data_IF_981425000281
#
_entry.id   IF_981425000281
#
_cell.length_a   1.000
_cell.length_b   1.000
_cell.length_c   1.000
_cell.angle_alpha   90.00
_cell.angle_beta   90.00
_cell.angle_gamma   90.00
#
_symmetry.space_group_name_H-M   'P 1'
#
loop_
_entity.id
_entity.type
_entity.pdbx_description
1 polymer ?
#
# COMPACT_ATOMS: atom_id res chain seq x y z
N UNK A 1 -14.01 5.08 28.74
CA UNK A 1 -13.54 6.02 27.05
C UNK A 1 -12.39 4.46 26.80
N UNK A 2 -12.83 4.62 25.56
CA UNK A 2 -12.12 3.30 25.18
C UNK A 2 -10.36 3.42 24.77
N UNK A 3 -9.87 2.79 25.32
CA UNK A 3 -8.36 2.91 25.18
C UNK A 3 -8.15 2.96 23.45
N UNK A 4 -6.99 2.90 22.57
CA UNK A 4 -6.38 2.79 21.74
C UNK A 4 -6.61 1.66 21.18
N UNK A 5 -6.03 0.75 21.85
CA UNK A 5 -6.21 -0.76 22.12
C UNK A 5 -7.47 -1.38 21.99
N UNK A 6 -8.81 -1.05 22.73
CA UNK A 6 -10.05 -1.53 22.78
C UNK A 6 -10.26 -1.39 21.51
N UNK A 7 -10.03 -0.21 20.88
CA UNK A 7 -10.72 0.33 19.78
C UNK A 7 -9.90 -0.46 18.40
N UNK A 8 -8.91 -1.06 18.59
CA UNK A 8 -7.91 -1.94 17.17
C UNK A 8 -8.98 -3.40 17.76
N UNK A 9 -8.94 -3.73 18.92
CA UNK A 9 -9.29 -5.55 19.11
C UNK A 9 -10.44 -5.15 18.01
N UNK A 10 -11.67 -3.49 18.80
CA UNK A 10 -12.45 -4.22 18.25
C UNK A 10 -12.83 -4.23 16.81
N UNK A 11 -11.63 -3.61 15.69
CA UNK A 11 -11.80 -3.60 14.68
C UNK A 11 -11.49 -4.39 13.76
N UNK A 12 -10.32 -5.76 14.55
CA UNK A 12 -9.85 -6.53 13.99
C UNK A 12 -10.20 -7.89 14.55
N UNK A 13 -10.95 -7.98 15.36
CA UNK A 13 -11.14 -9.14 16.02
C UNK A 13 -10.18 -9.63 17.33
N UNK A 14 -10.23 -10.46 18.05
CA UNK A 14 -9.93 -11.00 19.28
C UNK A 14 -9.00 -11.75 18.83
N UNK A 15 -8.72 -12.52 17.59
CA UNK A 15 -7.87 -13.66 17.21
C UNK A 15 -6.38 -12.75 16.57
N UNK A 16 -6.82 -11.63 15.94
CA UNK A 16 -6.30 -11.35 15.04
C UNK A 16 -5.10 -10.19 16.22
N UNK A 17 -6.28 -9.84 17.51
CA UNK A 17 -5.58 -9.17 18.21
C UNK A 17 -4.16 -9.82 19.18
N UNK A 18 -5.13 -10.97 19.52
CA UNK A 18 -3.81 -11.99 20.09
C UNK A 18 -2.51 -12.38 19.16
N UNK A 19 -2.40 -12.61 17.96
CA UNK A 19 -1.50 -12.51 17.21
C UNK A 19 -0.54 -11.06 17.21
N UNK A 20 -0.99 -9.94 16.53
CA UNK A 20 -0.17 -8.69 17.14
C UNK A 20 0.28 -8.69 18.64
N UNK A 21 0.10 -9.13 19.56
CA UNK A 21 0.60 -9.04 20.75
C UNK A 21 1.59 -9.88 21.10
N UNK A 22 1.34 -11.16 20.56
CA UNK A 22 2.40 -12.20 20.83
C UNK A 22 3.60 -11.59 19.53
N UNK A 23 3.11 -11.41 18.20
CA UNK A 23 4.22 -10.67 17.85
C UNK A 23 5.16 -9.66 17.93
N UNK A 24 4.29 -8.62 18.55
CA UNK A 24 4.97 -7.23 18.38
C UNK A 24 4.85 -6.36 20.37
N UNK A 25 4.24 -7.27 21.04
CA UNK A 25 4.08 -6.79 22.45
C UNK A 25 5.51 -6.26 22.84
N UNK A 26 4.86 -4.77 23.33
CA UNK A 26 5.61 -3.89 23.54
C UNK A 26 7.07 -3.19 22.77
N UNK A 27 6.62 -3.16 21.60
CA UNK A 27 6.73 -2.68 20.43
C UNK A 27 6.17 -1.86 19.89
N UNK A 28 6.94 -0.18 19.65
CA UNK A 28 5.91 0.91 18.76
C UNK A 28 6.02 0.69 17.51
N UNK A 29 4.60 0.25 16.96
CA UNK A 29 4.35 0.70 15.76
C UNK A 29 3.65 1.68 15.32
N UNK A 30 4.40 1.59 13.95
CA UNK A 30 3.78 2.79 13.11
C UNK A 30 2.72 2.03 11.98
N UNK A 31 1.06 2.68 11.94
CA UNK A 31 0.49 2.23 11.19
C UNK A 31 0.32 3.33 10.15
N UNK A 32 0.44 2.62 8.70
CA UNK A 32 0.69 3.50 7.28
C UNK A 32 -0.90 3.90 7.30
N UNK A 33 -0.94 4.72 6.68
CA UNK A 33 -1.96 5.47 6.23
C UNK A 33 -3.27 4.90 5.05
N UNK A 34 -2.38 3.76 4.55
CA UNK A 34 -3.13 3.31 3.74
C UNK A 34 -2.85 1.74 3.67
N UNK A 35 -3.74 0.98 3.54
CA UNK A 35 -2.87 -0.19 3.70
C UNK A 35 -2.31 -0.85 2.51
N UNK A 36 -0.85 -1.34 2.72
CA UNK A 36 0.13 -2.03 1.28
C UNK A 36 -0.75 -2.93 0.82
N UNK A 37 -0.88 -2.69 -0.55
CA UNK A 37 -1.44 -3.61 -1.62
C UNK A 37 -0.51 -3.96 -2.72
N UNK A 38 0.56 -5.15 -1.95
CA UNK A 38 1.87 -5.17 -2.29
C UNK A 38 1.48 -6.11 -3.73
N UNK A 39 -0.11 -6.97 -4.04
CA UNK A 39 -0.30 -7.08 -5.31
C UNK A 39 -0.72 -6.10 -6.23
N UNK A 40 -1.28 -5.14 -5.89
CA UNK A 40 -1.45 -4.00 -6.77
C UNK A 40 -0.13 -3.45 -7.32
N UNK A 41 0.71 -3.30 -6.24
CA UNK A 41 1.71 -2.38 -6.16
C UNK A 41 3.01 -2.92 -7.41
N UNK A 42 2.82 -4.43 -7.11
CA UNK A 42 3.46 -5.49 -8.44
C UNK A 42 3.11 -4.84 -9.89
N UNK A 43 1.68 -5.09 -9.93
CA UNK A 43 0.73 -4.69 -11.03
C UNK A 43 1.08 -3.39 -11.63
N UNK A 44 1.30 -2.09 -11.10
CA UNK A 44 1.64 -0.62 -11.38
C UNK A 44 2.93 -0.98 -11.73
N UNK A 45 3.80 -1.76 -11.11
CA UNK A 45 5.32 -1.65 -11.47
C UNK A 45 5.61 -2.65 -12.79
N UNK A 46 4.91 -3.28 -13.16
CA UNK A 46 4.67 -4.45 -14.05
C UNK A 46 3.75 -3.71 -15.53
N UNK A 47 2.66 -2.68 -15.10
CA UNK A 47 2.33 -2.60 -16.35
C UNK A 47 2.70 -0.78 -16.78
N UNK A 48 4.28 -0.36 -15.62
CA UNK A 48 4.80 0.93 -15.82
C UNK A 48 5.83 0.95 -16.68
N UNK A 49 6.80 -0.82 -16.46
CA UNK A 49 7.60 -0.96 -17.34
C UNK A 49 7.01 -1.36 -18.83
N UNK A 50 5.81 -2.05 -18.37
CA UNK A 50 5.59 -2.89 -20.32
C UNK A 50 5.48 -1.67 -21.17
N UNK A 51 4.58 -0.44 -20.14
CA UNK A 51 3.77 1.10 -21.18
C UNK A 51 5.96 1.75 -22.03
N UNK A 52 6.55 1.39 -20.86
CA UNK A 52 8.20 1.91 -21.71
C UNK A 52 8.72 1.38 -22.68
N UNK A 53 8.81 -0.73 -22.17
CA UNK A 53 8.89 -1.25 -23.35
C UNK A 53 7.92 -0.82 -24.77
N UNK A 54 6.77 -0.23 -24.71
CA UNK A 54 6.16 -0.55 -25.95
C UNK A 54 6.71 1.07 -26.60
N UNK A 55 7.06 1.62 -26.02
CA UNK A 55 7.85 3.03 -26.65
C UNK A 55 7.70 4.58 -26.24
N UNK A 56 6.41 4.34 -25.10
CA UNK A 56 5.52 5.11 -24.30
C UNK A 56 6.84 6.27 -23.77
N UNK A 57 6.06 7.54 -23.62
CA UNK A 57 6.88 8.62 -22.65
C UNK A 57 6.87 7.85 -21.09
N UNK A 58 7.62 8.36 -20.30
CA UNK A 58 7.86 8.26 -18.93
C UNK A 58 6.53 9.06 -18.46
N UNK A 59 5.85 10.27 -18.94
CA UNK A 59 4.63 10.93 -18.33
C UNK A 59 3.80 9.80 -18.75
N UNK A 60 3.65 9.80 -20.40
CA UNK A 60 2.75 8.55 -20.66
C UNK A 60 2.64 7.45 -19.85
N UNK A 61 3.29 7.04 -19.44
CA UNK A 61 3.73 5.77 -18.79
C UNK A 61 2.90 5.74 -16.81
N UNK A 62 3.37 6.77 -16.73
CA UNK A 62 2.75 7.78 -15.19
C UNK A 62 1.18 7.79 -15.33
N UNK A 63 0.90 8.50 -16.63
CA UNK A 63 -0.98 8.70 -16.66
C UNK A 63 -1.25 7.49 -16.94
N UNK A 64 -0.90 6.47 -18.03
CA UNK A 64 -1.73 5.56 -18.20
C UNK A 64 -2.06 4.32 -16.70
N UNK A 65 -0.75 4.28 -15.84
CA UNK A 65 -1.05 3.79 -14.48
C UNK A 65 -1.90 4.80 -13.73
N UNK A 66 -2.10 5.65 -13.84
CA UNK A 66 -2.59 6.77 -12.48
C UNK A 66 -4.36 6.61 -13.60
N UNK A 67 -4.54 6.21 -14.68
CA UNK A 67 -5.39 5.74 -14.75
C UNK A 67 -6.42 4.61 -14.52
N UNK A 68 -5.77 3.40 -14.62
CA UNK A 68 -5.87 2.18 -14.65
C UNK A 68 -6.07 1.88 -13.46
N UNK A 69 -5.83 2.48 -12.18
CA UNK A 69 -5.61 1.70 -10.74
C UNK A 69 -6.31 3.21 -9.89
N UNK A 70 -6.45 3.82 -10.34
CA UNK A 70 -7.65 5.12 -9.72
C UNK A 70 -6.55 5.69 -8.67
N UNK A 71 -5.55 6.13 -8.78
CA UNK A 71 -4.66 6.64 -8.31
C UNK A 71 -3.69 7.82 -8.60
N UNK A 72 -3.53 8.87 -8.34
CA UNK A 72 -2.74 10.11 -8.38
C UNK A 72 -1.42 10.09 -8.77
N UNK A 73 -0.78 10.67 -9.75
CA UNK A 73 0.54 10.17 -10.39
C UNK A 73 1.37 10.45 -9.20
N UNK A 74 1.85 11.01 -8.40
CA UNK A 74 2.38 11.00 -7.04
C UNK A 74 2.42 9.75 -6.20
N UNK A 75 1.22 8.98 -6.20
CA UNK A 75 1.27 7.95 -5.95
C UNK A 75 2.07 6.92 -6.58
N UNK A 76 1.32 6.82 -8.02
CA UNK A 76 2.41 5.91 -8.50
C UNK A 76 3.87 5.99 -8.70
N UNK A 77 4.43 7.48 -8.67
CA UNK A 77 5.59 7.64 -8.88
C UNK A 77 6.39 6.86 -7.41
N UNK A 78 5.38 7.18 -6.71
CA UNK A 78 6.25 6.81 -4.84
C UNK A 78 6.11 5.28 -4.49
N UNK A 79 5.17 4.39 -5.71
CA UNK A 79 5.04 3.24 -6.18
C UNK A 79 6.35 2.56 -6.82
N UNK A 80 6.35 3.27 -7.64
CA UNK A 80 7.38 2.94 -8.55
C UNK A 80 8.83 3.09 -8.38
N UNK A 81 9.07 4.16 -7.39
CA UNK A 81 10.15 4.43 -6.93
C UNK A 81 11.17 3.30 -6.29
N UNK A 82 9.91 2.97 -4.97
CA UNK A 82 10.24 1.30 -4.44
C UNK A 82 11.08 0.49 -4.88
N UNK A 83 9.89 0.09 -5.82
CA UNK A 83 10.72 -1.25 -7.13
C UNK A 83 11.40 -1.63 -8.05
#
# INVERSE_FOLDING_TARGET
MHTISDRILDAIGAEAMATLCQEFGGTALYIPHHVPQPQRDDNIITLFSDTLKAGASTMTAYDTCATTHHLSIRQIQTIVARG
#
